data_IF_512778739398
#
_entry.id   IF_512778739398
#
_cell.length_a   1.000
_cell.length_b   1.000
_cell.length_c   1.000
_cell.angle_alpha   90.00
_cell.angle_beta   90.00
_cell.angle_gamma   90.00
#
_symmetry.space_group_name_H-M   'P 1'
#
loop_
_entity.id
_entity.type
_entity.pdbx_description
1 polymer ?
#
# COMPACT_ATOMS: atom_id res chain seq x y z
N UNK A 1 2.68 16.07 -31.02
CA UNK A 1 2.35 16.27 -29.75
C UNK A 1 2.03 15.26 -28.65
N UNK A 2 2.46 14.82 -27.54
CA UNK A 2 1.97 14.10 -27.00
C UNK A 2 0.32 14.52 -26.06
N UNK A 3 -0.40 14.12 -25.82
CA UNK A 3 -1.90 15.10 -25.42
C UNK A 3 -1.07 14.51 -24.31
N UNK A 4 -1.30 16.13 -23.42
CA UNK A 4 -1.39 16.23 -21.77
C UNK A 4 -2.37 15.28 -21.06
N UNK A 5 -2.06 14.68 -20.55
CA UNK A 5 -3.39 13.95 -19.76
C UNK A 5 -4.04 14.89 -18.76
N UNK A 6 -4.67 15.51 -19.44
CA UNK A 6 -5.47 16.51 -18.79
C UNK A 6 -5.97 16.42 -16.95
N UNK A 7 -7.11 14.50 -16.85
CA UNK A 7 -7.02 14.08 -16.60
C UNK A 7 -6.78 13.35 -14.97
N UNK A 8 -5.44 13.16 -15.09
CA UNK A 8 -4.00 12.32 -14.09
C UNK A 8 -4.36 13.38 -12.79
N UNK A 9 -5.04 13.15 -11.44
CA UNK A 9 -5.04 13.41 -10.05
C UNK A 9 -3.16 13.58 -9.74
N UNK A 10 -3.39 14.54 -9.25
CA UNK A 10 -1.68 14.71 -8.42
C UNK A 10 -1.26 13.46 -7.60
N UNK A 11 0.23 12.91 -7.80
CA UNK A 11 0.39 11.57 -7.22
C UNK A 11 0.43 11.39 -5.62
N UNK A 12 0.39 12.42 -4.55
CA UNK A 12 0.51 12.55 -3.45
C UNK A 12 -1.32 13.30 -2.98
N UNK A 13 -2.27 13.27 -3.87
CA UNK A 13 -3.57 13.08 -3.62
C UNK A 13 -4.83 11.77 -2.87
N UNK A 14 -3.95 10.74 -3.37
CA UNK A 14 -4.15 9.19 -2.71
C UNK A 14 -3.50 8.94 -1.97
N UNK A 15 -2.34 9.51 -1.65
CA UNK A 15 -1.82 8.91 -0.43
C UNK A 15 -2.56 9.71 0.78
N UNK A 16 -2.69 11.64 0.40
CA UNK A 16 -3.27 12.37 1.63
C UNK A 16 -4.58 11.88 1.97
N UNK A 17 -5.81 11.31 0.71
CA UNK A 17 -6.93 10.85 1.02
C UNK A 17 -6.53 9.43 2.08
N UNK A 18 -5.81 8.73 1.61
CA UNK A 18 -5.69 8.10 2.60
C UNK A 18 -5.29 7.62 3.83
N UNK A 19 -4.44 8.62 3.67
CA UNK A 19 -4.07 9.44 5.19
C UNK A 19 -5.52 9.59 5.80
N UNK A 20 -6.04 10.54 5.71
CA UNK A 20 -7.07 10.85 6.08
C UNK A 20 -8.63 10.08 7.11
N UNK A 21 -8.71 9.16 5.67
CA UNK A 21 -9.20 7.80 5.91
C UNK A 21 -8.67 7.15 6.87
N UNK A 22 -7.85 6.62 7.01
CA UNK A 22 -6.84 5.56 8.26
C UNK A 22 -7.38 6.99 9.27
N UNK A 23 -6.84 7.54 9.50
CA UNK A 23 -6.90 8.38 11.16
C UNK A 23 -8.71 8.11 11.57
N UNK A 24 -9.68 8.41 10.05
CA UNK A 24 -11.08 7.94 10.57
C UNK A 24 -11.20 6.38 10.86
N UNK A 25 -10.58 5.81 10.39
CA UNK A 25 -11.08 4.30 10.79
C UNK A 25 -10.59 4.00 12.26
N UNK A 26 -8.95 4.58 12.38
CA UNK A 26 -8.86 4.86 13.74
C UNK A 26 -9.20 5.33 14.90
N UNK A 27 -9.90 6.53 14.77
CA UNK A 27 -10.59 7.28 15.78
C UNK A 27 -12.30 6.92 15.89
N UNK A 28 -12.92 6.34 14.76
CA UNK A 28 -14.23 5.83 14.73
C UNK A 28 -14.74 4.77 15.84
N UNK A 29 -13.33 3.40 15.38
CA UNK A 29 -13.51 2.36 15.57
C UNK A 29 -14.69 1.15 15.79
N UNK A 30 -15.35 1.74 14.75
CA UNK A 30 -16.66 1.07 14.33
C UNK A 30 -17.06 0.29 13.24
N UNK A 31 -17.59 -0.71 12.82
CA UNK A 31 -17.95 -1.62 12.39
C UNK A 31 -18.27 -1.29 10.80
N UNK A 32 -19.59 -0.62 11.25
CA UNK A 32 -20.20 0.07 10.47
C UNK A 32 -19.27 0.63 9.65
N UNK A 33 -18.47 2.12 9.88
CA UNK A 33 -17.47 2.75 9.35
C UNK A 33 -16.76 1.67 8.34
N UNK A 34 -16.29 1.18 8.96
CA UNK A 34 -14.98 0.06 8.39
C UNK A 34 -15.49 -0.83 6.89
N UNK A 35 -16.55 -0.86 6.97
CA UNK A 35 -17.74 -1.60 6.10
C UNK A 35 -17.57 -0.53 4.88
N UNK A 36 -18.36 0.42 5.79
CA UNK A 36 -18.90 1.91 4.45
C UNK A 36 -17.53 2.36 3.73
N UNK A 37 -16.18 2.21 4.40
CA UNK A 37 -15.12 2.80 3.96
C UNK A 37 -14.33 1.86 2.77
N UNK A 38 -14.33 0.54 3.38
CA UNK A 38 -14.00 -0.75 2.64
C UNK A 38 -14.92 -1.16 0.98
N UNK A 39 -16.43 -0.80 1.40
CA UNK A 39 -16.86 -0.76 0.22
C UNK A 39 -16.39 0.07 -1.16
N UNK A 40 -16.92 1.63 -0.31
CA UNK A 40 -16.43 2.83 -0.74
C UNK A 40 -15.11 2.75 -1.84
N UNK A 41 -13.68 1.99 -1.03
CA UNK A 41 -12.41 2.11 -1.71
C UNK A 41 -12.45 1.53 -3.20
N UNK A 42 -13.14 0.19 -2.63
CA UNK A 42 -13.64 -0.89 -3.63
C UNK A 42 -14.23 -0.47 -4.88
N UNK A 43 -15.70 0.48 -4.64
CA UNK A 43 -16.57 0.82 -5.90
C UNK A 43 -15.42 1.95 -6.43
N UNK A 44 -14.88 3.21 -5.82
CA UNK A 44 -13.66 4.05 -6.31
C UNK A 44 -12.82 3.33 -6.88
N UNK A 45 -11.96 2.56 -6.67
CA UNK A 45 -11.19 1.41 -7.88
C UNK A 45 -12.06 1.16 -8.85
N UNK A 46 -13.21 0.37 -9.14
CA UNK A 46 -13.69 0.07 -10.09
C UNK A 46 -14.54 1.61 -11.06
N UNK A 47 -14.43 2.07 -10.63
CA UNK A 47 -15.16 3.87 -11.14
C UNK A 47 -14.21 4.19 -11.70
N UNK A 48 -13.21 4.51 -10.90
CA UNK A 48 -11.53 4.81 -12.00
C UNK A 48 -10.62 3.86 -12.78
N UNK A 49 -11.29 2.79 -12.83
CA UNK A 49 -10.95 1.82 -13.76
C UNK A 49 -10.21 1.54 -15.17
N UNK A 50 -8.80 2.17 -14.74
CA UNK A 50 -8.04 2.26 -15.50
C UNK A 50 -7.66 0.97 -16.22
N UNK A 51 -7.21 0.92 -17.35
CA UNK A 51 -6.62 -0.57 -18.35
C UNK A 51 -5.11 -0.93 -17.39
N UNK A 52 -4.51 -0.47 -16.90
CA UNK A 52 -3.47 -0.42 -16.12
C UNK A 52 -3.11 -1.44 -15.52
N UNK A 53 -1.49 -2.26 -15.48
CA UNK A 53 -1.25 -2.90 -14.84
C UNK A 53 -1.53 -3.18 -13.29
N UNK A 54 -1.51 -1.67 -12.93
CA UNK A 54 -1.76 -1.58 -11.12
C UNK A 54 -2.89 -1.92 -11.18
N UNK A 55 -4.46 -2.14 -11.35
CA UNK A 55 -5.12 -2.48 -11.15
C UNK A 55 -5.39 -4.07 -10.65
N UNK A 56 -4.00 -4.66 -11.70
CA UNK A 56 -3.84 -6.64 -11.27
C UNK A 56 -3.80 -6.36 -10.03
N UNK A 57 -2.92 -5.50 -9.51
CA UNK A 57 -1.92 -5.08 -7.68
C UNK A 57 -3.25 -5.45 -6.76
N UNK A 58 -4.42 -4.40 -7.41
CA UNK A 58 -5.86 -4.02 -6.56
C UNK A 58 -6.49 -5.95 -6.30
N UNK A 59 -6.26 -6.40 -7.44
CA UNK A 59 -7.33 -7.60 -7.03
C UNK A 59 -6.39 -8.70 -6.20
N UNK A 60 -4.97 -8.56 -6.54
CA UNK A 60 -4.08 -9.52 -5.30
C UNK A 60 -4.61 -9.15 -3.82
N UNK A 61 -4.50 -7.55 -3.86
CA UNK A 61 -4.76 -6.95 -2.09
C UNK A 61 -5.91 -7.42 -2.17
N UNK A 62 -7.50 -7.36 -2.59
CA UNK A 62 -8.55 -8.13 -2.19
C UNK A 62 -8.53 -9.47 -1.78
N UNK A 63 -7.61 -9.91 -2.58
CA UNK A 63 -7.59 -11.59 -1.91
C UNK A 63 -6.26 -11.65 -0.53
N UNK A 64 -5.75 -11.13 -0.58
CA UNK A 64 -4.78 -10.86 0.75
C UNK A 64 -6.16 -10.33 1.99
N UNK A 65 -6.77 -9.32 1.39
CA UNK A 65 -7.31 -8.74 2.68
C UNK A 65 -8.90 -9.73 2.81
N UNK A 66 -9.21 -10.33 2.06
CA UNK A 66 -9.86 -11.70 2.36
C UNK A 66 -9.31 -13.19 2.93
N UNK A 67 -8.42 -13.46 2.88
CA UNK A 67 -7.09 -14.19 3.40
C UNK A 67 -7.04 -13.27 5.14
N UNK A 68 -6.47 -12.27 4.86
CA UNK A 68 -6.74 -11.63 6.29
C UNK A 68 -7.89 -11.71 6.88
N UNK A 69 -9.01 -11.36 6.62
CA UNK A 69 -10.59 -11.67 7.44
C UNK A 69 -10.28 -12.93 7.54
N UNK A 70 -10.25 -14.10 7.14
CA UNK A 70 -10.97 -15.44 6.79
C UNK A 70 -9.46 -16.40 8.17
N UNK A 71 -8.18 -15.62 8.34
CA UNK A 71 -7.09 -15.94 9.20
C UNK A 71 -7.49 -15.45 10.69
N UNK A 72 -7.58 -13.92 10.76
CA UNK A 72 -8.31 -13.06 11.48
C UNK A 72 -9.40 -13.87 12.16
N UNK A 73 -10.81 -13.97 11.33
CA UNK A 73 -11.91 -14.92 12.09
C UNK A 73 -11.50 -16.51 12.86
N UNK A 74 -10.71 -17.25 12.24
CA UNK A 74 -9.98 -18.49 12.18
C UNK A 74 -9.10 -18.27 13.87
N UNK A 75 -8.23 -16.95 13.80
CA UNK A 75 -7.64 -17.25 15.45
C UNK A 75 -8.45 -16.59 16.17
N UNK A 76 -9.54 -15.96 16.08
CA UNK A 76 -10.48 -15.47 16.98
C UNK A 76 -10.86 -16.42 17.31
N UNK A 77 -11.61 -17.79 16.70
CA UNK A 77 -12.26 -18.70 16.92
C UNK A 77 -11.22 -19.29 17.58
N UNK A 78 -10.21 -19.83 17.66
CA UNK A 78 -9.27 -21.05 17.83
C UNK A 78 -8.63 -20.86 19.54
N UNK A 79 -8.60 -19.06 19.57
CA UNK A 79 -7.75 -18.77 20.58
C UNK A 79 -8.93 -18.52 21.67
N UNK A 80 -9.23 -19.05 22.68
CA UNK A 80 -10.33 -19.23 23.94
C UNK A 80 -9.81 -18.03 24.29
N UNK A 81 -10.39 -16.47 24.09
CA UNK A 81 -10.77 -15.83 24.97
C UNK A 81 -11.90 -16.19 26.05
N UNK A 82 -12.13 -15.88 27.40
CA UNK A 82 -13.45 -16.27 28.21
C UNK A 82 -13.68 -14.63 28.02
N UNK A 83 -15.14 -14.49 27.34
CA UNK A 83 -15.94 -13.35 27.52
C UNK A 83 -17.43 -13.66 27.98
N UNK A 84 -17.75 -12.73 28.59
CA UNK A 84 -19.32 -13.47 29.21
C UNK A 84 -20.14 -13.45 28.24
N UNK A 85 -21.15 -14.28 27.95
CA UNK A 85 -22.02 -14.76 26.57
C UNK A 85 -22.54 -16.20 26.03
N UNK A 86 -23.08 -15.68 25.35
CA UNK A 86 -24.02 -17.36 25.04
C UNK A 86 -22.96 -18.18 24.49
N UNK A 87 -22.71 -19.19 24.50
CA UNK A 87 -22.35 -20.61 23.92
C UNK A 87 -22.08 -20.75 22.75
N UNK A 88 -21.68 -20.99 21.35
CA UNK A 88 -22.83 -21.55 20.60
C UNK A 88 -22.25 -23.03 19.95
N UNK A 89 -20.65 -23.11 20.51
CA UNK A 89 -19.77 -24.77 20.51
C UNK A 89 -18.97 -24.27 21.50
N UNK A 90 -18.37 -25.52 21.84
CA UNK A 90 -17.04 -26.04 22.30
C UNK A 90 -16.36 -26.69 21.26
N UNK A 91 -14.85 -25.83 21.47
CA UNK A 91 -13.90 -26.38 21.15
C UNK A 91 -12.83 -27.42 21.79
N UNK A 92 -12.17 -28.44 21.93
CA UNK A 92 -11.34 -29.29 22.71
C UNK A 92 -10.45 -28.98 23.44
N UNK A 93 -10.27 -28.17 24.57
CA UNK A 93 -9.00 -27.68 24.74
C UNK A 93 -8.00 -28.36 24.80
N UNK A 94 -6.60 -27.19 24.28
CA UNK A 94 -5.73 -28.43 24.10
C UNK A 94 -4.53 -27.69 25.48
N UNK A 95 -4.21 -28.27 26.23
CA UNK A 95 -3.10 -27.75 27.59
C UNK A 95 -2.05 -27.43 26.50
N UNK A 96 -1.25 -26.61 26.45
CA UNK A 96 -0.42 -25.75 26.31
C UNK A 96 0.59 -26.30 27.27
N UNK A 97 1.85 -26.35 27.04
CA UNK A 97 2.83 -26.47 27.73
C UNK A 97 3.60 -25.25 28.14
N UNK A 98 3.93 -25.10 29.78
CA UNK A 98 4.21 -24.25 30.88
C UNK A 98 4.77 -23.04 30.24
N UNK A 99 5.53 -22.82 28.90
CA UNK A 99 5.92 -21.71 28.14
C UNK A 99 5.02 -20.90 27.83
N UNK A 100 3.48 -21.27 27.62
CA UNK A 100 2.55 -20.79 26.89
C UNK A 100 1.74 -20.43 27.84
N UNK A 101 1.62 -19.87 29.26
CA UNK A 101 0.90 -19.37 30.53
C UNK A 101 0.29 -18.36 30.22
N UNK A 102 -1.18 -18.51 29.83
CA UNK A 102 -1.75 -17.14 29.59
C UNK A 102 -2.52 -17.40 27.88
N UNK A 103 -2.31 -18.30 27.21
CA UNK A 103 -3.00 -18.67 26.03
C UNK A 103 -3.85 -19.50 26.02
N UNK A 104 -5.27 -19.27 25.85
CA UNK A 104 -5.44 -20.98 26.13
C UNK A 104 -5.55 -21.40 24.27
N UNK A 105 -6.18 -22.60 23.85
CA UNK A 105 -6.06 -22.66 22.51
C UNK A 105 -7.97 -24.06 22.92
N UNK A 106 -8.42 -23.51 22.29
CA UNK A 106 -10.10 -23.96 22.19
C UNK A 106 -10.60 -22.88 23.53
N UNK A 107 -11.99 -24.24 23.47
CA UNK A 107 -12.86 -23.48 24.61
C UNK A 107 -14.29 -23.59 24.06
N UNK A 108 -15.16 -22.24 25.05
CA UNK A 108 -15.92 -22.02 24.36
C UNK A 108 -16.26 -21.16 23.66
N UNK A 109 -16.91 -21.40 22.58
CA UNK A 109 -16.84 -19.87 21.46
C UNK A 109 -18.10 -19.43 21.69
N UNK A 110 -17.66 -18.38 22.48
CA UNK A 110 -19.51 -17.38 22.12
C UNK A 110 -19.81 -16.36 21.11
N UNK A 111 -20.91 -15.94 20.97
CA UNK A 111 -21.69 -15.12 20.17
C UNK A 111 -20.75 -13.89 20.37
N UNK A 112 -20.76 -13.06 21.60
CA UNK A 112 -19.86 -11.96 21.53
C UNK A 112 -18.33 -11.60 21.07
N UNK A 113 -17.75 -13.33 21.30
CA UNK A 113 -16.16 -13.34 21.34
C UNK A 113 -15.68 -13.46 19.31
N UNK A 114 -17.32 -14.01 18.88
CA UNK A 114 -17.17 -13.88 17.02
C UNK A 114 -17.76 -12.71 16.72
N UNK A 115 -18.68 -11.90 17.18
CA UNK A 115 -18.67 -10.36 16.99
C UNK A 115 -17.15 -9.11 17.50
N UNK A 116 -16.75 -9.22 18.40
CA UNK A 116 -15.94 -8.55 18.45
C UNK A 116 -14.50 -8.64 17.46
N UNK A 117 -14.57 -10.17 17.10
CA UNK A 117 -13.26 -11.09 16.23
C UNK A 117 -14.02 -9.86 14.53
N UNK A 118 -15.04 -10.39 14.47
CA UNK A 118 -15.47 -9.92 13.02
C UNK A 118 -15.24 -8.11 12.96
N UNK A 119 -15.78 -7.31 14.50
CA UNK A 119 -15.30 -5.83 14.26
C UNK A 119 -13.96 -5.92 13.78
N UNK A 120 -12.98 -6.43 14.54
CA UNK A 120 -11.42 -6.28 14.33
C UNK A 120 -11.03 -7.05 13.32
N UNK A 121 -11.97 -7.68 12.75
CA UNK A 121 -11.12 -8.23 10.94
C UNK A 121 -11.82 -7.46 10.02
N UNK A 122 -13.08 -6.90 10.14
CA UNK A 122 -13.16 -5.74 9.50
C UNK A 122 -12.46 -4.69 9.22
N UNK A 123 -12.39 -4.24 10.37
CA UNK A 123 -11.19 -2.70 10.69
C UNK A 123 -9.40 -3.57 9.73
N UNK A 124 -9.27 -4.52 9.96
CA UNK A 124 -7.67 -4.97 9.45
C UNK A 124 -7.90 -5.09 7.51
N UNK A 125 -9.10 -5.46 7.70
CA UNK A 125 -10.11 -5.46 6.02
C UNK A 125 -9.34 -4.39 5.42
N UNK A 126 -10.23 -3.45 5.76
CA UNK A 126 -10.78 -1.90 5.35
C UNK A 126 -9.15 -1.02 5.36
N UNK A 127 -8.27 -1.44 6.42
CA UNK A 127 -6.70 -0.82 6.47
C UNK A 127 -6.02 -1.24 5.05
N UNK A 128 -5.84 -2.63 4.78
CA UNK A 128 -5.59 -2.85 3.73
C UNK A 128 -6.09 -2.48 2.57
N UNK A 129 -7.92 -2.34 1.91
CA UNK A 129 -8.41 -1.75 1.13
C UNK A 129 -7.65 -0.34 0.87
N UNK A 130 -7.75 0.56 1.99
CA UNK A 130 -7.38 1.72 1.64
C UNK A 130 -5.62 2.29 1.09
N UNK A 131 -5.35 1.38 1.72
CA UNK A 131 -3.63 1.43 1.19
C UNK A 131 -3.43 0.56 -0.34
N UNK A 132 -4.54 -0.29 -0.53
CA UNK A 132 -4.44 -1.16 -1.76
C UNK A 132 -5.10 -0.09 -3.02
N UNK A 133 -6.05 0.54 -2.48
CA UNK A 133 -6.48 1.21 -3.19
C UNK A 133 -5.40 2.97 -3.65
N UNK A 134 -4.96 3.17 -2.89
CA UNK A 134 -3.75 4.29 -3.02
C UNK A 134 -2.94 3.71 -3.98
N UNK A 135 -2.21 2.69 -3.79
CA UNK A 135 -1.19 2.12 -4.52
C UNK A 135 -1.84 1.81 -5.99
N UNK A 136 -3.50 1.25 -5.84
CA UNK A 136 -3.43 1.01 -7.47
C UNK A 136 -4.17 2.43 -7.67
N UNK A 137 -4.06 3.60 -7.09
CA UNK A 137 -4.25 4.40 -7.88
C UNK A 137 -3.42 5.36 -8.16
N UNK A 138 -2.25 5.93 -7.40
CA UNK A 138 -1.26 6.28 -7.81
C UNK A 138 0.23 5.51 -8.43
N UNK A 139 0.28 6.06 -9.50
CA UNK A 139 1.89 5.82 -9.85
C UNK A 139 3.24 6.25 -8.93
N UNK A 140 3.74 4.92 -8.55
CA UNK A 140 5.20 4.69 -7.86
C UNK A 140 6.26 5.97 -8.22
N UNK A 141 6.01 5.70 -9.82
CA UNK A 141 7.21 6.56 -10.27
C UNK A 141 6.73 8.15 -10.34
N UNK A 142 5.66 8.25 -10.59
CA UNK A 142 5.45 9.71 -10.09
C UNK A 142 5.05 10.45 -8.97
N UNK A 143 5.22 9.73 -7.82
CA UNK A 143 5.08 10.08 -6.55
C UNK A 143 6.77 10.53 -6.37
N UNK A 144 7.60 9.16 -7.01
CA UNK A 144 9.23 10.03 -6.61
C UNK A 144 9.28 11.43 -6.87
N UNK A 145 8.80 11.85 -8.51
CA UNK A 145 8.98 13.13 -9.45
C UNK A 145 8.56 14.16 -8.37
N UNK A 146 7.39 14.14 -6.97
CA UNK A 146 7.01 15.54 -6.42
C UNK A 146 8.03 15.45 -5.34
N UNK A 147 8.48 15.23 -5.13
CA UNK A 147 9.94 14.88 -4.02
C UNK A 147 9.84 16.51 -3.52
N UNK A 148 9.96 17.01 -2.46
CA UNK A 148 10.20 18.47 -2.24
C UNK A 148 11.52 19.02 -2.21
N UNK A 149 11.68 20.17 -3.05
CA UNK A 149 13.24 20.86 -3.55
C UNK A 149 14.39 19.96 -2.59
N UNK A 150 14.58 20.06 -1.33
CA UNK A 150 14.98 19.94 -0.30
C UNK A 150 15.75 18.67 -0.26
N UNK A 151 15.08 17.93 -1.02
CA UNK A 151 15.45 16.22 -1.34
C UNK A 151 15.74 15.39 -2.37
N UNK A 152 15.98 16.81 -3.30
CA UNK A 152 16.24 16.43 -4.98
C UNK A 152 17.56 15.84 -4.70
N UNK A 153 18.14 15.45 -4.23
CA UNK A 153 19.82 14.33 -4.22
C UNK A 153 19.37 12.69 -3.99
N UNK A 154 17.94 12.68 -2.88
CA UNK A 154 17.58 11.57 -3.17
C UNK A 154 16.45 11.35 -4.42
N UNK A 155 15.91 12.32 -4.30
CA UNK A 155 14.90 11.71 -5.89
C UNK A 155 15.68 11.70 -6.31
N UNK A 156 16.67 12.17 -7.20
CA UNK A 156 17.38 11.95 -8.39
C UNK A 156 18.60 10.12 -7.93
N UNK A 157 18.74 9.97 -6.91
CA UNK A 157 19.39 9.00 -6.49
C UNK A 157 18.34 7.47 -6.62
N UNK A 158 17.26 7.94 -6.25
CA UNK A 158 15.80 6.75 -6.41
C UNK A 158 15.36 6.53 -7.77
N UNK A 159 15.18 7.68 -8.68
CA UNK A 159 14.90 7.77 -10.08
C UNK A 159 16.59 6.85 -10.84
N UNK A 160 17.54 6.99 -10.09
CA UNK A 160 18.35 6.29 -11.18
C UNK A 160 18.80 4.87 -10.53
N UNK A 161 18.69 4.77 -9.89
CA UNK A 161 18.42 3.45 -8.92
C UNK A 161 17.19 2.51 -9.56
N UNK A 162 16.31 3.14 -9.43
CA UNK A 162 14.82 2.58 -9.86
C UNK A 162 15.15 2.00 -11.45
N UNK A 163 15.75 2.38 -12.33
CA UNK A 163 15.88 2.64 -14.03
C UNK A 163 17.14 1.86 -13.67
N UNK A 164 17.96 2.11 -12.85
CA UNK A 164 19.43 0.39 -13.02
C UNK A 164 18.86 -0.34 -12.58
N UNK A 165 18.32 -0.66 -11.35
CA UNK A 165 17.75 -2.19 -11.18
C UNK A 165 16.83 -3.04 -11.82
N UNK A 166 16.25 -2.71 -12.94
CA UNK A 166 15.73 -3.85 -14.58
C UNK A 166 17.03 -4.49 -15.06
N UNK A 167 18.05 -3.06 -15.32
CA UNK A 167 19.21 -3.23 -15.89
C UNK A 167 19.99 -4.40 -15.42
N UNK A 168 20.71 -4.51 -13.77
CA UNK A 168 21.39 -4.91 -12.65
C UNK A 168 20.75 -7.00 -12.95
N UNK A 169 19.08 -6.82 -12.83
CA UNK A 169 18.58 -8.16 -13.76
C UNK A 169 19.27 -8.93 -14.68
N UNK A 170 18.98 -7.65 -15.82
CA UNK A 170 19.01 -8.34 -17.03
C UNK A 170 21.30 -8.97 -17.49
N UNK A 171 22.09 -8.34 -16.82
CA UNK A 171 23.21 -8.23 -16.43
C UNK A 171 23.51 -9.73 -15.51
N UNK A 172 22.97 -9.65 -14.34
CA UNK A 172 22.88 -10.98 -13.67
C UNK A 172 22.22 -11.81 -14.25
N UNK A 173 21.39 -11.84 -15.30
CA UNK A 173 20.84 -13.40 -16.73
C UNK A 173 21.90 -13.40 -17.75
N UNK A 174 22.22 -11.99 -17.81
CA UNK A 174 23.70 -12.60 -19.01
C UNK A 174 25.19 -12.89 -18.75
N UNK A 175 25.04 -12.96 -16.97
CA UNK A 175 26.74 -13.64 -16.20
C UNK A 175 26.07 -14.61 -16.16
N UNK A 176 24.64 -15.11 -15.74
CA UNK A 176 24.67 -16.59 -15.65
C UNK A 176 24.26 -17.72 -16.31
N UNK A 177 23.96 -16.94 -17.92
CA UNK A 177 23.85 -17.92 -18.81
C UNK A 177 25.08 -17.82 -19.66
N UNK A 178 26.45 -17.22 -19.60
CA UNK A 178 27.24 -16.85 -20.14
C UNK A 178 28.35 -18.30 -19.27
N UNK A 179 27.89 -18.40 -18.04
CA UNK A 179 28.75 -19.23 -16.93
C UNK A 179 28.22 -20.73 -17.23
N UNK A 180 26.72 -21.03 -17.63
CA UNK A 180 25.98 -22.13 -18.17
C UNK A 180 26.67 -22.74 -19.74
N UNK A 181 26.80 -21.48 -20.02
CA UNK A 181 27.77 -21.93 -21.24
C UNK A 181 28.81 -22.66 -21.37
N UNK A 182 30.45 -22.11 -20.41
CA UNK A 182 31.23 -22.42 -19.82
C UNK A 182 31.07 -23.65 -18.80
N UNK A 183 30.17 -24.51 -18.62
CA UNK A 183 29.53 -25.78 -18.05
C UNK A 183 29.75 -25.79 -16.24
N UNK A 184 29.92 -23.90 -16.01
CA UNK A 184 29.99 -23.94 -14.17
C UNK A 184 28.76 -23.98 -13.95
N UNK A 185 28.07 -24.45 -12.74
CA UNK A 185 26.91 -24.56 -11.85
C UNK A 185 26.71 -23.38 -11.80
N UNK A 186 25.77 -23.09 -11.94
CA UNK A 186 25.03 -21.39 -11.52
C UNK A 186 24.33 -20.84 -10.18
N UNK A 187 24.42 -21.95 -9.29
CA UNK A 187 24.00 -22.01 -8.52
C UNK A 187 24.44 -22.08 -7.06
N UNK A 188 23.91 -21.80 -5.49
CA UNK A 188 24.99 -22.33 -4.75
C UNK A 188 25.64 -20.56 -4.48
N UNK A 189 25.99 -20.52 -2.85
CA UNK A 189 26.73 -19.81 -1.82
C UNK A 189 28.02 -19.20 -2.77
N UNK A 190 28.66 -20.07 -3.61
CA UNK A 190 29.63 -19.79 -4.29
C UNK A 190 29.70 -18.87 -5.77
N UNK A 191 28.05 -19.22 -5.67
CA UNK A 191 28.12 -18.88 -7.22
C UNK A 191 28.24 -17.48 -7.06
N UNK A 192 27.54 -16.95 -6.22
CA UNK A 192 27.31 -15.50 -5.71
C UNK A 192 28.85 -14.19 -5.68
N UNK A 193 29.64 -15.00 -5.82
CA UNK A 193 30.94 -14.25 -5.77
C UNK A 193 31.49 -14.43 -7.10
N UNK A 194 31.31 -15.50 -7.87
CA UNK A 194 31.29 -15.89 -9.32
C UNK A 194 30.21 -14.82 -10.28
N UNK A 195 29.11 -14.07 -9.85
CA UNK A 195 28.14 -13.46 -10.61
C UNK A 195 27.82 -11.79 -10.09
N UNK A 196 27.99 -12.02 -8.92
CA UNK A 196 28.31 -10.92 -8.22
C UNK A 196 29.86 -9.66 -8.54
N UNK A 197 30.65 -10.30 -8.79
CA UNK A 197 31.83 -9.63 -8.99
C UNK A 197 31.95 -8.47 -10.69
N UNK A 198 31.70 -9.46 -10.98
CA UNK A 198 31.31 -9.01 -12.72
C UNK A 198 30.26 -8.26 -12.66
N UNK A 199 29.14 -8.24 -12.01
CA UNK A 199 27.98 -7.70 -12.08
C UNK A 199 28.42 -6.44 -11.58
N UNK A 200 28.99 -6.53 -10.13
CA UNK A 200 29.67 -4.91 -9.54
C UNK A 200 30.92 -4.09 -10.58
N UNK A 201 31.51 -4.54 -10.97
CA UNK A 201 32.27 -4.43 -12.30
C UNK A 201 31.42 -3.61 -13.26
N UNK A 202 30.75 -4.22 -13.89
CA UNK A 202 29.97 -3.49 -15.44
C UNK A 202 28.74 -2.08 -14.21
N UNK A 203 28.52 -2.20 -12.81
CA UNK A 203 27.70 -1.38 -12.26
C UNK A 203 28.55 -0.45 -11.97
N UNK A 204 30.01 -0.36 -11.83
CA UNK A 204 30.65 0.63 -11.00
C UNK A 204 31.14 1.44 -12.84
N UNK A 205 31.17 0.68 -13.85
CA UNK A 205 31.82 1.23 -15.28
C UNK A 205 31.14 2.07 -15.63
N UNK A 206 29.31 1.70 -15.27
CA UNK A 206 28.02 2.65 -15.69
C UNK A 206 28.17 3.47 -14.65
N UNK A 207 28.42 3.54 -13.87
CA UNK A 207 28.22 4.84 -12.10
C UNK A 207 28.99 5.76 -13.14
N UNK A 208 30.29 5.28 -13.64
CA UNK A 208 31.22 5.88 -14.18
C UNK A 208 30.76 6.69 -15.54
N UNK A 209 30.46 6.49 -16.31
CA UNK A 209 29.43 7.07 -17.51
C UNK A 209 28.55 7.28 -17.09
N UNK A 210 27.55 7.24 -16.90
CA UNK A 210 26.56 8.11 -15.75
C UNK A 210 26.90 9.29 -15.06
N UNK A 211 27.85 9.16 -14.56
CA UNK A 211 28.23 10.94 -13.58
C UNK A 211 28.96 11.60 -14.54
N UNK A 212 29.55 11.10 -15.90
CA UNK A 212 30.42 11.42 -16.82
C UNK A 212 29.31 12.52 -17.63
N UNK A 213 28.19 11.58 -17.76
CA UNK A 213 27.07 12.29 -19.11
C UNK A 213 26.36 13.17 -18.16
N UNK A 214 25.95 12.86 -17.17
CA UNK A 214 25.03 14.14 -16.11
C UNK A 214 26.30 15.55 -15.81
N UNK A 215 27.75 15.40 -15.60
CA UNK A 215 28.17 16.24 -15.59
C UNK A 215 28.54 17.41 -16.68
N UNK A 216 28.49 16.27 -18.10
CA UNK A 216 28.23 17.19 -19.36
C UNK A 216 27.15 17.94 -19.77
N UNK A 217 26.35 17.15 -19.12
CA UNK A 217 24.71 17.85 -18.73
C UNK A 217 24.62 19.38 -18.29
N UNK A 218 25.45 19.20 -17.23
CA UNK A 218 25.21 20.74 -16.45
C UNK A 218 24.55 20.37 -15.28
N UNK A 219 24.40 19.01 -14.68
CA UNK A 219 23.64 18.56 -13.76
C UNK A 219 24.64 18.83 -12.55
N UNK A 220 23.75 19.30 -11.17
CA UNK A 220 24.64 20.05 -10.04
C UNK A 220 24.95 21.42 -10.32
N UNK A 221 25.03 22.24 -11.28
CA UNK A 221 25.49 23.35 -11.65
C UNK A 221 24.71 24.46 -11.12
N UNK A 222 23.00 24.14 -11.64
CA UNK A 222 22.33 25.38 -11.10
C UNK A 222 21.32 24.94 -9.68
N UNK A 223 21.81 25.64 -8.61
CA UNK A 223 20.50 25.49 -7.70
C UNK A 223 19.58 25.03 -7.72
N UNK A 224 18.65 25.95 -8.45
CA UNK A 224 17.69 25.56 -8.64
C UNK A 224 17.02 25.01 -9.96
N UNK A 225 17.28 23.64 -10.76
CA UNK A 225 17.25 23.11 -11.70
C UNK A 225 15.10 23.19 -12.45
N UNK A 226 15.10 23.47 -13.37
CA UNK A 226 13.66 23.35 -13.73
C UNK A 226 13.52 22.01 -13.91
N UNK A 227 11.98 21.82 -13.69
CA UNK A 227 11.16 20.30 -13.56
C UNK A 227 10.44 20.01 -14.93
N UNK A 228 10.71 19.06 -16.16
CA UNK A 228 9.81 18.88 -17.33
C UNK A 228 8.69 17.92 -16.76
N UNK A 229 7.64 18.76 -17.43
CA UNK A 229 6.46 18.11 -16.80
C UNK A 229 5.99 18.01 -15.65
N UNK A 230 6.08 19.15 -14.76
CA UNK A 230 4.91 19.54 -13.42
C UNK A 230 4.06 18.98 -12.68
N UNK A 231 3.64 17.79 -12.13
CA UNK A 231 2.79 17.80 -11.83
C UNK A 231 1.93 19.24 -10.58
N UNK A 232 1.00 19.68 -10.82
CA UNK A 232 0.70 20.83 -10.32
C UNK A 232 -0.32 20.53 -9.71
N UNK A 233 -0.73 20.79 -8.48
CA UNK A 233 -1.85 20.70 -7.66
C UNK A 233 -3.23 21.67 -8.11
N UNK A 234 -4.14 20.88 -8.34
CA UNK A 234 -5.19 21.63 -9.10
C UNK A 234 -6.48 21.83 -7.97
N UNK A 235 -7.12 22.50 -8.17
CA UNK A 235 -8.12 23.03 -7.19
C UNK A 235 -9.53 22.05 -7.14
N UNK A 236 -9.73 20.72 -8.42
CA UNK A 236 -10.38 19.82 -8.22
C UNK A 236 -9.94 19.08 -7.00
N UNK A 237 -8.57 19.07 -6.86
CA UNK A 237 -7.72 18.05 -5.78
C UNK A 237 -8.00 18.51 -4.78
N UNK A 238 -7.59 20.06 -4.15
CA UNK A 238 -8.26 20.43 -3.16
C UNK A 238 -9.59 20.39 -2.57
N UNK A 239 -10.90 20.17 -3.58
CA UNK A 239 -12.04 20.33 -3.86
C UNK A 239 -12.67 18.90 -3.49
N UNK A 240 -11.85 17.36 -4.29
CA UNK A 240 -11.67 16.28 -3.73
C UNK A 240 -11.16 15.81 -2.41
N UNK A 241 -10.62 16.46 -1.43
CA UNK A 241 -9.75 16.17 -0.59
C UNK A 241 -10.49 16.74 0.52
N UNK A 242 -11.56 17.78 0.28
CA UNK A 242 -12.27 18.47 1.29
C UNK A 242 -13.14 17.36 1.68
N UNK A 243 -14.00 16.82 1.21
CA UNK A 243 -14.88 15.96 1.12
C UNK A 243 -13.94 14.57 2.56
N UNK A 244 -13.29 13.71 2.42
CA UNK A 244 -12.87 12.92 3.05
C UNK A 244 -11.73 13.98 4.42
N UNK A 245 -11.70 15.13 4.29
CA UNK A 245 -11.43 16.09 5.80
C UNK A 245 -12.59 16.45 6.33
N UNK A 246 -14.07 16.91 6.07
CA UNK A 246 -14.90 16.97 6.65
C UNK A 246 -15.45 16.11 7.23
N UNK A 247 -15.21 14.65 6.12
CA UNK A 247 -15.76 13.14 7.06
C UNK A 247 -14.87 12.82 8.59
N UNK A 248 -14.15 13.13 8.46
CA UNK A 248 -13.09 13.27 10.00
C UNK A 248 -13.80 14.24 11.06
N UNK A 249 -13.36 15.56 10.52
CA UNK A 249 -14.14 16.76 11.89
C UNK A 249 -15.48 16.32 11.56
N UNK A 250 -16.31 15.88 11.16
CA UNK A 250 -17.87 15.42 11.89
C UNK A 250 -17.36 13.87 12.57
N UNK A 251 -16.89 13.08 12.01
CA UNK A 251 -16.81 11.82 13.00
C UNK A 251 -16.28 12.30 14.36
N UNK A 252 -15.28 13.76 14.15
CA UNK A 252 -14.21 13.98 16.07
C UNK A 252 -15.63 14.79 16.74
N UNK A 253 -16.69 15.60 15.61
CA UNK A 253 -17.20 16.46 16.20
C UNK A 253 -18.61 15.87 17.27
N UNK A 254 -19.34 15.02 16.51
CA UNK A 254 -20.65 14.55 16.67
C UNK A 254 -20.40 12.79 16.81
N UNK A 255 -19.59 12.15 17.76
CA UNK A 255 -19.62 10.71 17.95
C UNK A 255 -21.08 10.09 18.19
N UNK A 256 -22.05 11.05 18.85
CA UNK A 256 -23.49 11.18 19.14
C UNK A 256 -24.48 10.91 17.89
N UNK A 257 -24.37 11.11 16.56
CA UNK A 257 -25.16 10.94 15.58
C UNK A 257 -25.37 8.98 15.29
N UNK A 258 -26.63 9.02 14.93
CA UNK A 258 -26.38 7.48 14.44
C UNK A 258 -25.44 6.96 13.50
N UNK A 259 -24.38 5.79 13.92
CA UNK A 259 -23.93 5.42 12.91
C UNK A 259 -23.87 4.98 12.04
N UNK A 260 -25.19 4.80 11.31
CA UNK A 260 -25.42 4.53 10.08
C UNK A 260 -25.67 5.94 9.09
N UNK A 261 -25.71 6.78 9.46
CA UNK A 261 -25.59 7.95 9.17
C UNK A 261 -24.24 8.48 8.79
N UNK A 262 -23.57 8.23 9.69
CA UNK A 262 -21.85 8.37 9.31
C UNK A 262 -21.62 7.76 8.84
N UNK A 263 -22.05 6.70 8.29
CA UNK A 263 -21.39 5.69 7.74
C UNK A 263 -21.84 5.52 6.04
N UNK A 264 -23.31 6.17 5.89
CA UNK A 264 -23.28 6.40 4.82
C UNK A 264 -22.40 7.49 4.28
N UNK A 265 -22.53 9.11 5.06
CA UNK A 265 -21.51 10.11 4.74
C UNK A 265 -20.57 9.72 4.26
N UNK A 266 -19.79 9.06 5.15
CA UNK A 266 -18.06 8.33 4.72
C UNK A 266 -18.25 7.51 3.32
N UNK A 267 -19.06 6.55 3.26
CA UNK A 267 -19.30 5.90 2.24
C UNK A 267 -19.27 7.14 0.81
N UNK A 268 -19.88 8.26 1.23
CA UNK A 268 -20.23 9.57 -0.12
C UNK A 268 -18.48 10.08 -0.07
N UNK A 269 -18.57 10.16 1.22
CA UNK A 269 -16.90 11.37 1.06
C UNK A 269 -15.83 10.18 0.74
N UNK A 270 -15.62 8.91 0.42
CA UNK A 270 -14.98 8.30 0.06
C UNK A 270 -14.73 8.10 -1.51
N UNK A 271 -15.78 8.16 -1.81
CA UNK A 271 -15.98 7.67 -3.81
C UNK A 271 -16.18 8.99 -4.72
N UNK A 272 -16.25 10.35 -3.30
CA UNK A 272 -16.19 11.47 -4.36
C UNK A 272 -15.20 12.06 -5.23
N UNK A 273 -13.97 11.31 -4.95
CA UNK A 273 -13.03 11.61 -5.85
C UNK A 273 -13.26 10.94 -6.89
N UNK A 274 -14.10 10.41 -7.52
CA UNK A 274 -14.28 8.82 -8.73
C UNK A 274 -15.28 10.18 -9.42
N UNK A 275 -15.98 11.05 -8.82
CA UNK A 275 -16.69 11.32 -9.84
C UNK A 275 -16.42 13.00 -10.18
N UNK A 276 -15.06 13.50 -9.67
CA UNK A 276 -14.78 14.87 -9.98
C UNK A 276 -12.98 14.87 -11.19
#
# INVERSE_FOLDING_TARGET
MPKVDTGSFHPLFWWLWALTILVILLVADSTLISFSVSLGAVALVLLKRSNTYWYQSFRWALRLAALAFVLRMAIGVVIGVPMPGQVLFTIPRITLPDLFVGVRLGGEVTSQRLSTAFDEAMLLVALILIFAAANALSNPHELLRVLPRRYYAIGLATVIASSVAPQSARSIQRVRAARRLRGKKSTGIASFRNVGIPVLEESLERSIDLAASLESRGYGYFPNPSRYRPHIWRFRETLALASPVYGLIFVLLLPALSGVLLACLLLIAVITPGFI
#
